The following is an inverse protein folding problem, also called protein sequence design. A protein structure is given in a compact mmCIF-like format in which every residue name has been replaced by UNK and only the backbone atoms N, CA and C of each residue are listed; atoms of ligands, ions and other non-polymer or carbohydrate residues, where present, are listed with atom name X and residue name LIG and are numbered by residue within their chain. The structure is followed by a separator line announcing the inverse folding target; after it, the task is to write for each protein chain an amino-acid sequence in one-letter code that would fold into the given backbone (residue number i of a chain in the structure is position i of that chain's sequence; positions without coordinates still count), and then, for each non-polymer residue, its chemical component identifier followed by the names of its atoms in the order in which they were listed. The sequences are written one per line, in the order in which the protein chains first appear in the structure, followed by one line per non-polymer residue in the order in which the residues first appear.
data_IF_691053801087
#
_entry.id   IF_691053801087
#
_cell.length_a   1.000
_cell.length_b   1.000
_cell.length_c   1.000
_cell.angle_alpha   90.00
_cell.angle_beta   90.00
_cell.angle_gamma   90.00
#
_symmetry.space_group_name_H-M   'P 1'
#
loop_
_entity.id
_entity.type
_entity.pdbx_description
1 polymer ?
#
# COMPACT_ATOMS: atom_id res chain seq x y z
N UNK A 1 -15.30 -25.01 -6.47
CA UNK A 1 -14.67 -23.64 -6.19
C UNK A 1 -15.58 -22.11 -5.95
N UNK A 2 -15.71 -21.35 -4.62
CA UNK A 2 -16.43 -20.68 -4.68
C UNK A 2 -15.88 -19.07 -4.96
N UNK A 3 -16.39 -18.42 -5.30
CA UNK A 3 -15.43 -16.72 -5.98
C UNK A 3 -16.69 -16.24 -4.97
N UNK A 4 -16.10 -15.19 -4.12
CA UNK A 4 -16.72 -14.12 -3.52
C UNK A 4 -16.17 -12.78 -3.74
N UNK A 5 -16.91 -11.55 -4.58
CA UNK A 5 -16.65 -10.56 -5.11
C UNK A 5 -17.37 -9.11 -4.19
N UNK A 6 -16.93 -8.38 -3.86
CA UNK A 6 -17.41 -7.17 -2.91
C UNK A 6 -18.39 -5.89 -3.96
N UNK A 7 -17.85 -6.26 -5.44
CA UNK A 7 -18.78 -5.21 -5.93
C UNK A 7 -19.04 -5.86 -7.49
N UNK A 8 -20.19 -6.02 -8.44
CA UNK A 8 -20.16 -6.10 -9.88
C UNK A 8 -19.28 -5.61 -10.89
N UNK A 9 -18.38 -4.93 -10.04
CA UNK A 9 -16.87 -4.30 -10.92
C UNK A 9 -16.01 -5.96 -11.01
N UNK A 10 -15.87 -6.35 -10.19
CA UNK A 10 -15.01 -7.36 -9.88
C UNK A 10 -15.38 -8.33 -10.65
N UNK A 11 -16.92 -8.79 -10.17
CA UNK A 11 -17.39 -10.22 -10.64
C UNK A 11 -17.39 -9.79 -12.45
N UNK A 12 -17.34 -8.81 -13.14
CA UNK A 12 -17.43 -8.38 -14.44
C UNK A 12 -16.14 -8.42 -14.95
N UNK A 13 -14.94 -7.90 -14.42
CA UNK A 13 -13.78 -8.22 -14.79
C UNK A 13 -13.55 -9.59 -14.54
N UNK A 14 -13.87 -10.47 -13.83
CA UNK A 14 -13.72 -12.09 -13.30
C UNK A 14 -14.22 -12.87 -14.78
N UNK A 15 -15.59 -12.41 -14.88
CA UNK A 15 -16.48 -13.18 -16.25
C UNK A 15 -15.69 -13.09 -17.60
N UNK A 16 -14.82 -11.43 -17.48
CA UNK A 16 -13.94 -11.26 -18.94
C UNK A 16 -12.75 -12.05 -18.43
N UNK A 17 -12.12 -12.99 -17.81
CA UNK A 17 -11.23 -13.37 -17.57
C UNK A 17 -10.06 -12.45 -17.38
N UNK A 18 -10.09 -11.27 -16.71
CA UNK A 18 -8.87 -9.99 -16.43
C UNK A 18 -7.97 -10.74 -15.26
N UNK A 19 -6.93 -10.55 -15.70
CA UNK A 19 -5.63 -11.06 -14.65
C UNK A 19 -5.78 -9.73 -13.46
N UNK A 20 -6.19 -9.99 -12.18
CA UNK A 20 -5.91 -8.65 -11.38
C UNK A 20 -4.41 -8.68 -10.92
N UNK A 21 -3.35 -9.28 -11.08
CA UNK A 21 -2.16 -9.03 -10.91
C UNK A 21 -1.24 -8.26 -12.24
N UNK A 22 -2.27 -8.09 -13.08
CA UNK A 22 -2.00 -6.52 -14.25
C UNK A 22 -3.27 -5.37 -14.07
N UNK A 23 -4.21 -6.21 -13.03
CA UNK A 23 -4.64 -4.65 -12.92
C UNK A 23 -4.29 -3.50 -11.60
N UNK A 24 -4.00 -2.60 -12.10
CA UNK A 24 -3.06 -1.63 -11.27
C UNK A 24 -4.08 -1.23 -10.35
N UNK A 25 -5.11 -1.34 -10.02
CA UNK A 25 -5.91 -0.90 -8.65
C UNK A 25 -6.09 -1.83 -7.49
N UNK A 26 -5.87 -3.21 -8.25
CA UNK A 26 -6.04 -3.95 -6.82
C UNK A 26 -4.93 -4.70 -5.84
N UNK A 27 -5.06 -4.92 -5.05
CA UNK A 27 -4.47 -5.43 -3.68
C UNK A 27 -2.87 -6.49 -4.52
N UNK A 28 -3.75 -7.38 -5.05
CA UNK A 28 -2.87 -8.45 -5.79
C UNK A 28 -1.78 -7.92 -6.76
N UNK A 29 -2.02 -7.03 -7.55
CA UNK A 29 -1.09 -6.33 -8.37
C UNK A 29 0.00 -5.06 -7.47
N UNK A 30 -0.79 -4.25 -6.36
CA UNK A 30 0.08 -3.41 -5.84
C UNK A 30 1.32 -4.40 -4.85
N UNK A 31 1.08 -5.50 -4.27
CA UNK A 31 1.63 -6.50 -3.39
C UNK A 31 3.01 -7.15 -4.51
N UNK A 32 2.24 -7.34 -5.42
CA UNK A 32 3.20 -8.33 -6.48
C UNK A 32 4.28 -6.97 -7.14
N UNK A 33 4.22 -5.93 -7.76
CA UNK A 33 4.54 -4.73 -7.79
C UNK A 33 5.51 -3.88 -7.01
N UNK A 34 5.54 -4.64 -5.56
CA UNK A 34 6.28 -3.83 -4.56
C UNK A 34 5.22 -2.08 -4.28
N UNK A 35 4.27 -2.37 -4.53
CA UNK A 35 3.56 -1.05 -4.15
C UNK A 35 3.27 -0.83 -2.53
N UNK A 36 3.45 -2.14 -1.89
CA UNK A 36 2.57 -2.15 -0.78
C UNK A 36 4.03 -3.47 0.28
N UNK A 37 3.98 -3.44 1.51
CA UNK A 37 4.65 -4.05 2.30
C UNK A 37 4.13 -5.53 2.15
N UNK A 38 4.51 -6.72 1.76
CA UNK A 38 4.37 -7.93 1.44
C UNK A 38 4.34 -8.89 2.85
N UNK A 39 5.91 -8.78 3.22
CA UNK A 39 6.78 -9.83 4.28
C UNK A 39 6.65 -9.05 5.50
N UNK A 40 5.92 -8.76 6.53
CA UNK A 40 5.72 -8.40 8.00
C UNK A 40 4.91 -9.19 8.82
N UNK A 41 5.71 -9.40 9.96
CA UNK A 41 5.49 -10.70 10.91
C UNK A 41 3.71 -9.55 11.66
N UNK A 42 3.71 -9.06 11.71
CA UNK A 42 2.12 -8.40 11.65
C UNK A 42 1.18 -9.28 11.27
N UNK A 43 1.49 -9.19 9.39
CA UNK A 43 0.45 -10.17 8.93
C UNK A 43 0.27 -11.71 9.45
N UNK A 44 1.09 -11.67 10.44
CA UNK A 44 1.33 -13.87 10.70
C UNK A 44 -0.09 -13.86 11.64
N UNK A 45 -0.63 -13.02 12.22
CA UNK A 45 -1.51 -12.96 13.35
C UNK A 45 -3.27 -13.30 12.23
N UNK A 46 -3.33 -12.85 11.62
CA UNK A 46 -4.58 -12.94 10.81
C UNK A 46 -4.13 -14.26 10.00
N UNK A 47 -4.37 -15.51 10.44
CA UNK A 47 -4.56 -17.14 9.71
C UNK A 47 -5.67 -17.93 10.27
N UNK A 48 -6.56 -18.33 9.13
CA UNK A 48 -7.80 -18.84 9.42
C UNK A 48 -7.22 -19.90 10.38
N UNK A 49 -7.99 -20.63 11.58
CA UNK A 49 -7.44 -21.69 12.24
C UNK A 49 -8.82 -22.44 12.19
N UNK A 50 -8.38 -23.75 11.71
CA UNK A 50 -9.46 -24.70 11.29
C UNK A 50 -9.62 -25.37 13.03
N UNK A 51 -9.11 -25.79 13.79
CA UNK A 51 -9.29 -25.98 15.59
C UNK A 51 -10.41 -25.14 16.18
N UNK A 52 -11.21 -24.98 16.83
CA UNK A 52 -11.49 -24.06 17.92
C UNK A 52 -10.58 -24.54 18.75
N UNK A 53 -11.05 -23.08 19.67
CA UNK A 53 -10.61 -23.11 21.21
C UNK A 53 -11.59 -22.92 21.92
N UNK A 54 -11.97 -24.03 23.04
CA UNK A 54 -12.91 -23.45 24.37
C UNK A 54 -13.02 -21.56 24.57
N UNK A 55 -14.06 -21.26 24.79
CA UNK A 55 -13.87 -19.97 25.06
C UNK A 55 -13.62 -20.19 26.73
N UNK A 56 -12.90 -18.97 26.63
CA UNK A 56 -12.20 -18.51 28.11
C UNK A 56 -12.39 -16.51 28.06
N UNK A 57 -13.05 -16.22 29.16
CA UNK A 57 -13.04 -14.39 29.01
C UNK A 57 -11.76 -13.85 28.69
N UNK A 58 -10.65 -14.71 29.85
CA UNK A 58 -9.37 -13.51 29.93
C UNK A 58 -8.59 -13.40 28.15
N UNK A 59 -8.67 -14.76 28.06
CA UNK A 59 -8.16 -15.18 26.63
C UNK A 59 -8.41 -14.01 25.38
N UNK A 60 -10.29 -14.26 25.49
CA UNK A 60 -10.78 -13.03 24.72
C UNK A 60 -10.56 -11.60 24.82
N UNK A 61 -10.54 -11.09 26.00
CA UNK A 61 -10.40 -9.57 26.52
C UNK A 61 -8.48 -9.17 25.77
N UNK A 62 -7.57 -10.27 26.09
CA UNK A 62 -6.27 -10.40 25.99
C UNK A 62 -6.23 -10.15 24.49
N UNK A 63 -6.70 -10.95 23.83
CA UNK A 63 -6.69 -10.89 22.52
C UNK A 63 -7.18 -9.50 21.40
N UNK A 64 -8.37 -9.26 22.05
CA UNK A 64 -9.12 -8.19 21.19
C UNK A 64 -7.76 -6.74 21.43
N UNK A 65 -7.42 -6.41 22.77
CA UNK A 65 -6.73 -5.74 22.68
C UNK A 65 -5.36 -6.10 22.36
N UNK A 66 -4.47 -6.98 21.77
CA UNK A 66 -3.61 -7.75 21.25
C UNK A 66 -3.73 -7.53 19.70
N UNK A 67 -4.80 -7.47 19.10
CA UNK A 67 -5.41 -6.86 17.70
C UNK A 67 -5.37 -5.43 17.53
N UNK A 68 -5.88 -4.88 18.53
CA UNK A 68 -5.83 -3.18 18.28
C UNK A 68 -4.10 -2.81 18.10
N UNK A 69 -3.36 -3.72 19.22
CA UNK A 69 -1.91 -3.17 18.77
C UNK A 69 -1.34 -3.43 18.16
N UNK A 70 -1.67 -4.46 17.32
CA UNK A 70 -1.38 -5.28 16.08
C UNK A 70 -1.80 -4.38 14.82
N UNK A 71 -2.99 -4.11 14.58
CA UNK A 71 -3.26 -3.08 14.04
C UNK A 71 -2.82 -1.48 13.70
N UNK A 72 -1.82 -1.29 14.83
CA UNK A 72 -0.70 0.39 14.72
C UNK A 72 0.17 -0.02 14.59
N UNK A 73 0.84 -1.02 14.82
CA UNK A 73 2.40 -1.75 14.27
C UNK A 73 2.50 -1.64 12.95
N UNK A 74 0.81 -2.51 11.89
CA UNK A 74 0.92 -2.75 11.06
C UNK A 74 0.55 -1.31 10.18
N UNK A 75 0.07 -0.63 10.54
CA UNK A 75 -0.29 0.59 9.80
C UNK A 75 0.60 1.26 9.75
N UNK A 76 1.70 1.77 11.31
CA UNK A 76 2.74 2.27 11.62
C UNK A 76 3.90 1.72 10.16
N UNK A 77 4.20 0.13 10.12
CA UNK A 77 5.53 -0.02 8.94
C UNK A 77 4.80 0.07 7.56
N UNK A 78 2.91 -0.05 7.47
CA UNK A 78 2.83 0.26 6.11
C UNK A 78 2.95 1.57 5.46
N UNK A 79 2.97 2.60 6.20
CA UNK A 79 3.42 4.11 6.46
C UNK A 79 4.76 3.91 5.97
N UNK A 80 5.40 3.76 6.88
CA UNK A 80 7.11 4.25 6.22
C UNK A 80 7.28 3.50 5.50
N UNK A 81 7.02 2.30 4.70
CA UNK A 81 7.30 1.86 3.14
C UNK A 81 6.40 2.74 2.29
N UNK A 82 5.62 2.88 2.45
CA UNK A 82 4.78 4.31 1.25
C UNK A 82 5.58 5.18 0.79
N UNK A 83 6.60 5.49 2.35
CA UNK A 83 6.63 7.36 2.68
C UNK A 83 8.33 6.77 2.27
N UNK A 84 8.95 5.80 2.62
CA UNK A 84 10.23 5.43 2.09
C UNK A 84 10.54 5.20 0.38
N UNK A 85 9.66 4.98 -0.46
CA UNK A 85 9.00 4.63 -1.72
C UNK A 85 9.25 6.16 -1.96
N UNK A 86 8.73 7.01 -1.67
CA UNK A 86 8.12 8.00 -2.86
C UNK A 86 9.24 9.41 -2.26
N UNK A 87 9.99 9.14 -0.78
CA UNK A 87 11.10 10.19 -0.96
C UNK A 87 12.48 9.77 -2.50
N UNK A 88 11.99 9.15 -2.97
CA UNK A 88 13.07 8.68 -4.12
C UNK A 88 12.64 9.59 -5.26
N UNK A 89 11.57 9.79 -4.94
CA UNK A 89 10.83 10.74 -6.22
C UNK A 89 11.26 12.05 -6.12
N UNK A 90 11.29 12.68 -4.93
CA UNK A 90 12.07 14.32 -4.58
C UNK A 90 13.26 14.57 -5.55
N UNK A 91 14.12 13.38 -4.82
CA UNK A 91 15.72 13.69 -5.30
C UNK A 91 15.26 13.67 -7.14
N UNK A 92 14.80 12.50 -8.03
CA UNK A 92 14.61 12.93 -9.31
C UNK A 92 14.00 14.14 -9.71
N UNK A 93 13.48 14.65 -8.95
CA UNK A 93 12.52 16.12 -9.39
C UNK A 93 13.37 17.37 -9.01
N UNK A 94 14.15 17.22 -8.04
CA UNK A 94 15.21 18.55 -7.64
C UNK A 94 16.16 18.32 -9.08
N UNK A 95 16.77 17.44 -9.50
CA UNK A 95 17.51 17.29 -10.99
C UNK A 95 16.70 17.61 -11.82
N UNK A 96 15.38 17.11 -12.04
CA UNK A 96 14.70 17.81 -12.93
C UNK A 96 14.14 19.00 -13.12
N UNK A 97 13.90 19.95 -12.45
CA UNK A 97 14.20 21.22 -11.75
C UNK A 97 15.28 21.89 -12.42
N UNK A 98 16.44 21.66 -11.93
CA UNK A 98 17.64 21.92 -11.96
C UNK A 98 18.18 22.15 -13.43
N UNK A 99 17.62 20.86 -14.15
CA UNK A 99 17.82 20.76 -15.50
C UNK A 99 17.14 21.55 -16.63
N UNK A 100 15.71 21.70 -15.69
CA UNK A 100 14.49 22.80 -16.92
C UNK A 100 15.17 23.89 -16.51
N UNK A 101 15.27 24.64 -14.91
CA UNK A 101 16.01 26.15 -15.00
C UNK A 101 17.21 26.50 -15.92
N UNK A 102 17.87 25.38 -15.91
CA UNK A 102 19.68 25.64 -16.87
C UNK A 102 19.07 25.55 -18.52
N UNK A 103 17.62 24.75 -18.89
CA UNK A 103 17.39 24.93 -20.78
C UNK A 103 16.53 26.11 -20.84
N UNK A 104 15.54 26.77 -19.90
CA UNK A 104 14.43 27.29 -20.21
C UNK A 104 15.14 28.60 -19.05
N UNK A 105 16.34 28.86 -19.25
CA UNK A 105 16.59 30.30 -18.67
C UNK A 105 15.77 31.54 -19.15
N UNK A 106 15.45 31.89 -20.77
CA UNK A 106 15.40 32.74 -21.46
C UNK A 106 14.06 32.76 -20.99
N UNK A 107 13.04 32.11 -20.35
CA UNK A 107 11.51 32.44 -20.35
C UNK A 107 11.46 32.78 -19.02
N UNK A 108 12.89 33.12 -17.83
CA UNK A 108 12.50 33.65 -16.81
C UNK A 108 13.12 35.02 -16.87
N UNK A 109 12.57 36.24 -16.78
CA UNK A 109 12.79 37.83 -16.68
C UNK A 109 13.39 37.75 -15.19
N UNK A 110 14.76 38.46 -15.69
CA UNK A 110 15.28 38.85 -14.69
C UNK A 110 14.68 39.54 -13.10
N UNK A 111 15.62 39.02 -11.84
CA UNK A 111 14.23 39.30 -10.81
C UNK A 111 14.40 40.77 -10.43
N UNK A 112 15.33 41.18 -10.94
CA UNK A 112 15.96 43.20 -10.78
C UNK A 112 15.28 44.01 -11.90
N UNK A 113 15.02 42.85 -13.35
CA UNK A 113 14.16 43.63 -14.44
C UNK A 113 12.40 44.15 -13.79
N UNK A 114 12.07 44.07 -12.54
CA UNK A 114 10.74 44.83 -12.80
C UNK A 114 10.92 46.67 -13.49
#
# INVERSE_FOLDING_TARGET
KIFRFCKSKCHRNFKKKRNPRKMRWTKAFRKAAGKELTVDNSFEFEKRRNEPVKYQRELWNKTVDAMKRVEEIKQKRQARFIMNRLKKSKELQKAEDIKEVKQNIHLLRAPHAG
#
